data_IF_952480306888
#
_entry.id   IF_952480306888
#
_cell.length_a   1.000
_cell.length_b   1.000
_cell.length_c   1.000
_cell.angle_alpha   90.00
_cell.angle_beta   90.00
_cell.angle_gamma   90.00
#
_symmetry.space_group_name_H-M   'P 1'
#
loop_
_entity.id
_entity.type
_entity.pdbx_description
1 polymer ?
#
# COMPACT_ATOMS: atom_id res chain seq x y z
N UNK A 1 15.89 9.01 -2.62
CA UNK A 1 17.11 8.27 -2.71
C UNK A 1 17.43 7.24 -1.55
N UNK A 2 16.72 6.15 -1.35
CA UNK A 2 17.43 5.03 -0.48
C UNK A 2 18.51 5.09 -0.24
N UNK A 3 18.90 6.12 1.53
CA UNK A 3 20.43 5.72 2.14
C UNK A 3 19.85 4.59 3.36
N UNK A 4 20.78 3.20 3.23
CA UNK A 4 21.18 2.36 4.32
C UNK A 4 21.65 3.54 5.54
N UNK A 5 21.23 3.99 6.53
CA UNK A 5 21.73 4.83 7.49
C UNK A 5 21.02 4.31 9.04
N UNK A 6 21.93 5.26 9.65
CA UNK A 6 21.20 5.66 10.82
C UNK A 6 20.46 6.80 11.31
N UNK A 7 19.63 6.28 11.65
CA UNK A 7 18.54 7.59 12.64
C UNK A 7 19.21 8.37 12.95
N UNK A 8 19.78 10.13 13.09
CA UNK A 8 19.45 11.44 13.64
C UNK A 8 19.25 10.98 14.63
N UNK A 9 19.75 11.37 15.95
CA UNK A 9 18.97 11.33 17.31
C UNK A 9 20.29 11.66 18.25
N UNK A 10 19.53 11.56 19.56
CA UNK A 10 20.52 12.11 20.94
C UNK A 10 21.19 10.80 21.57
N UNK A 11 20.33 9.27 21.08
CA UNK A 11 20.89 8.15 21.35
C UNK A 11 22.32 7.89 20.61
N UNK A 12 23.59 7.64 21.89
CA UNK A 12 24.78 7.36 21.12
C UNK A 12 24.87 5.76 20.23
N UNK A 13 23.83 5.15 20.42
CA UNK A 13 23.47 4.17 19.43
C UNK A 13 22.02 4.28 18.90
N UNK A 14 21.73 5.25 18.08
CA UNK A 14 20.48 5.38 17.22
C UNK A 14 20.04 3.82 16.40
N UNK A 15 19.38 4.21 16.30
CA UNK A 15 18.37 2.98 15.13
C UNK A 15 18.88 3.05 13.61
N UNK A 16 19.60 2.04 13.16
CA UNK A 16 19.91 1.96 11.83
C UNK A 16 18.93 0.82 10.83
N UNK A 17 18.25 1.62 10.03
CA UNK A 17 17.72 1.00 8.67
C UNK A 17 18.56 0.75 7.29
N UNK A 18 18.32 -0.57 6.95
CA UNK A 18 18.94 -1.30 6.14
C UNK A 18 17.84 -0.31 5.03
N UNK A 19 19.19 -0.50 3.54
CA UNK A 19 17.84 0.85 2.54
C UNK A 19 17.15 1.74 3.25
N UNK A 20 17.16 1.90 4.58
CA UNK A 20 16.27 3.51 5.29
C UNK A 20 14.56 3.28 5.23
N UNK A 21 14.90 1.37 5.34
CA UNK A 21 13.43 1.14 5.46
C UNK A 21 13.29 -0.23 7.13
N UNK A 22 11.91 0.08 7.09
CA UNK A 22 11.92 -0.80 8.54
C UNK A 22 10.07 -1.43 7.86
N UNK A 23 10.08 -2.28 8.93
CA UNK A 23 8.60 -3.25 8.93
C UNK A 23 8.35 -2.40 10.48
N UNK A 24 7.27 -1.92 10.66
CA UNK A 24 6.65 -1.04 12.13
C UNK A 24 6.81 -1.83 12.96
N UNK A 25 6.38 -2.57 12.91
CA UNK A 25 6.35 -3.90 14.30
C UNK A 25 7.95 -4.00 15.19
N UNK A 26 8.43 -3.98 13.73
CA UNK A 26 9.94 -4.62 13.56
C UNK A 26 10.97 -3.79 14.17
N UNK A 27 10.69 -2.19 13.97
CA UNK A 27 10.88 -1.01 14.80
C UNK A 27 10.55 -1.05 16.11
N UNK A 28 9.13 -0.82 16.49
CA UNK A 28 8.79 -0.86 17.80
C UNK A 28 7.51 -1.21 17.18
N UNK A 29 6.59 -1.70 18.28
CA UNK A 29 5.30 -2.42 18.11
C UNK A 29 4.45 -1.16 18.54
N UNK A 30 3.19 -0.55 17.70
CA UNK A 30 2.27 0.34 18.02
C UNK A 30 0.90 -0.02 17.33
N UNK A 31 -0.30 -0.31 18.26
CA UNK A 31 -1.65 -0.43 17.81
C UNK A 31 -2.49 0.65 17.65
N UNK A 32 -3.48 0.53 16.91
CA UNK A 32 -4.43 1.36 16.50
C UNK A 32 -3.57 2.84 15.29
N UNK A 33 -2.57 2.49 14.72
CA UNK A 33 -2.08 3.14 13.74
C UNK A 33 -3.37 3.16 12.10
N UNK A 34 -3.02 4.31 11.48
CA UNK A 34 -3.98 4.61 10.59
C UNK A 34 -3.52 3.48 9.44
N UNK A 35 -1.83 3.30 9.45
CA UNK A 35 -1.36 2.52 8.19
C UNK A 35 -1.95 1.61 7.85
N UNK A 36 -2.25 0.56 9.27
CA UNK A 36 -2.54 -0.76 9.27
C UNK A 36 -4.12 -0.89 8.60
N UNK A 37 -4.75 0.08 9.56
CA UNK A 37 -6.55 0.85 9.21
C UNK A 37 -6.62 0.52 8.06
N UNK A 38 -5.78 1.46 6.98
CA UNK A 38 -6.08 1.48 5.96
C UNK A 38 -5.89 0.09 5.00
N UNK A 39 -4.62 -0.84 5.10
CA UNK A 39 -4.40 -1.78 4.50
C UNK A 39 -6.05 -2.53 5.00
N UNK A 40 -6.28 -2.64 6.32
CA UNK A 40 -6.99 -4.04 6.87
C UNK A 40 -8.71 -3.49 6.18
N UNK A 41 -9.49 -2.54 6.25
CA UNK A 41 -10.82 -1.57 5.91
C UNK A 41 -10.90 -1.05 4.80
N UNK A 42 -9.79 -1.17 3.40
CA UNK A 42 -10.14 -0.22 2.47
C UNK A 42 -9.29 -1.27 1.41
N UNK A 43 -9.25 -0.71 0.20
CA UNK A 43 -8.17 -1.21 -0.97
C UNK A 43 -6.86 -0.31 -0.91
N UNK A 44 -6.59 0.49 0.04
CA UNK A 44 -5.59 1.77 -0.06
C UNK A 44 -4.72 0.61 0.80
N UNK A 45 -2.91 1.14 0.39
CA UNK A 45 -1.89 0.26 0.77
C UNK A 45 -0.91 1.65 1.14
N UNK A 46 -0.96 2.35 2.37
CA UNK A 46 -0.44 3.39 3.18
C UNK A 46 1.52 3.06 3.15
N UNK A 47 1.66 3.77 3.78
CA UNK A 47 3.17 3.52 3.98
C UNK A 47 3.13 5.16 5.13
N UNK A 48 4.04 4.59 6.53
CA UNK A 48 4.63 6.25 7.31
C UNK A 48 5.95 6.44 6.72
N UNK A 49 5.86 7.33 6.56
CA UNK A 49 7.22 8.36 6.00
C UNK A 49 7.75 9.19 7.06
N UNK A 50 8.60 8.55 7.78
CA UNK A 50 9.33 9.74 9.06
C UNK A 50 10.50 10.25 8.24
N UNK A 51 10.07 11.85 7.72
CA UNK A 51 11.12 12.59 6.97
C UNK A 51 12.14 13.51 7.70
N UNK A 52 12.54 12.78 9.17
CA UNK A 52 13.52 13.43 9.25
C UNK A 52 13.90 13.30 11.14
N UNK A 53 14.45 13.95 11.78
CA UNK A 53 14.80 13.66 13.47
C UNK A 53 14.37 15.09 14.17
N UNK A 54 14.22 16.41 13.45
CA UNK A 54 13.64 17.33 13.79
C UNK A 54 12.47 17.37 13.79
N UNK A 55 11.45 17.01 14.88
CA UNK A 55 10.26 16.87 14.92
C UNK A 55 9.78 18.51 14.13
N UNK A 56 10.45 19.58 14.31
CA UNK A 56 9.86 20.90 14.29
C UNK A 56 10.64 21.38 13.56
N UNK A 57 11.49 21.65 12.40
CA UNK A 57 12.59 22.11 11.71
C UNK A 57 12.21 23.57 11.61
N UNK A 58 13.63 24.36 11.71
CA UNK A 58 13.83 25.54 11.90
C UNK A 58 13.32 25.96 10.53
N UNK A 59 12.78 27.09 9.58
CA UNK A 59 12.52 27.71 8.46
C UNK A 59 13.26 27.94 7.83
N UNK A 60 15.07 28.23 7.82
CA UNK A 60 16.08 27.81 7.18
C UNK A 60 15.94 26.69 6.67
N UNK A 61 15.40 25.36 7.41
CA UNK A 61 16.04 24.10 6.92
C UNK A 61 14.74 23.67 5.68
N UNK A 62 13.57 24.44 5.72
CA UNK A 62 12.91 23.76 4.51
C UNK A 62 13.31 24.18 3.14
N UNK A 63 14.25 24.84 2.73
CA UNK A 63 14.51 24.63 1.71
C UNK A 63 15.54 23.40 1.02
N UNK A 64 16.48 22.50 1.76
CA UNK A 64 16.97 22.00 2.07
C UNK A 64 16.12 20.55 1.99
N UNK A 65 15.57 20.68 3.09
CA UNK A 65 14.43 19.38 3.45
C UNK A 65 13.51 19.03 2.03
N UNK A 66 12.92 20.47 1.01
CA UNK A 66 12.36 19.87 -0.10
C UNK A 66 13.15 19.63 -1.03
N UNK A 67 14.25 19.69 -0.92
CA UNK A 67 15.25 19.55 -2.34
C UNK A 67 15.13 17.62 -2.36
N UNK A 68 15.78 17.99 -0.98
CA UNK A 68 16.35 15.90 -0.68
C UNK A 68 14.53 15.04 -1.00
N UNK A 69 14.04 15.77 -0.73
CA UNK A 69 12.31 14.81 -1.23
C UNK A 69 11.83 14.45 -1.91
N UNK A 70 11.79 15.73 -2.53
CA UNK A 70 10.59 16.57 -4.11
C UNK A 70 10.70 15.19 -5.19
N UNK A 71 11.89 14.68 -5.50
CA UNK A 71 12.05 13.75 -6.28
C UNK A 71 11.70 11.97 -5.67
N UNK A 72 11.64 12.15 -4.84
CA UNK A 72 10.91 10.94 -3.97
C UNK A 72 9.58 10.82 -3.77
N UNK A 73 8.97 11.87 -3.43
CA UNK A 73 7.72 12.02 -3.33
C UNK A 73 7.12 11.74 -4.43
N UNK A 74 7.61 12.26 -6.02
CA UNK A 74 7.08 12.72 -7.13
C UNK A 74 7.28 10.49 -7.64
N UNK A 75 8.13 10.02 -7.33
CA UNK A 75 8.90 8.91 -7.89
C UNK A 75 7.61 7.95 -6.72
N UNK A 76 7.28 8.39 -5.55
CA UNK A 76 6.29 7.58 -4.42
C UNK A 76 4.86 7.54 -5.22
N UNK A 77 4.27 9.02 -5.74
CA UNK A 77 3.06 9.35 -6.47
C UNK A 77 3.36 8.44 -8.29
N UNK A 78 3.99 8.15 -8.48
CA UNK A 78 4.02 7.11 -9.27
C UNK A 78 4.14 5.57 -9.63
N UNK A 79 3.91 5.38 -8.31
CA UNK A 79 3.94 3.65 -7.75
C UNK A 79 2.61 3.29 -7.79
N UNK A 80 1.93 4.44 -7.71
CA UNK A 80 0.11 3.86 -8.03
C UNK A 80 0.10 3.55 -8.89
N UNK A 81 0.64 3.29 -10.27
CA UNK A 81 0.36 3.22 -11.37
C UNK A 81 1.37 1.36 -12.02
N UNK A 82 1.80 1.24 -11.05
CA UNK A 82 2.12 -0.11 -11.49
C UNK A 82 1.07 -1.14 -10.94
N UNK A 83 1.68 -2.38 -11.36
CA UNK A 83 0.70 -3.82 -10.94
C UNK A 83 -0.11 -3.80 -12.14
N UNK A 84 -1.79 -4.13 -11.80
CA UNK A 84 -2.92 -4.53 -12.80
C UNK A 84 -3.86 -3.54 -12.37
N UNK A 85 -4.98 -2.85 -13.25
CA UNK A 85 -5.64 -2.38 -13.21
C UNK A 85 -6.78 -2.87 -14.62
N UNK A 86 -7.92 -2.59 -14.31
CA UNK A 86 -9.22 -2.88 -15.24
C UNK A 86 -10.66 -2.74 -14.33
N UNK A 87 -11.29 -3.36 -15.43
CA UNK A 87 -13.11 -3.31 -15.25
C UNK A 87 -13.30 -4.60 -14.67
N UNK A 88 -14.21 -4.66 -14.28
CA UNK A 88 -14.51 -6.16 -14.15
C UNK A 88 -16.42 -5.79 -14.38
N UNK A 89 -16.92 -6.58 -15.40
CA UNK A 89 -18.45 -6.70 -16.38
C UNK A 89 -18.89 -7.98 -16.01
N UNK A 90 -20.37 -8.04 -16.04
CA UNK A 90 -21.07 -8.81 -16.20
C UNK A 90 -20.93 -9.87 -18.04
N UNK A 91 -21.46 -10.53 -18.39
CA UNK A 91 -21.56 -10.95 -19.49
C UNK A 91 -22.48 -10.06 -20.41
N UNK A 92 -23.24 -9.55 -20.14
CA UNK A 92 -23.76 -8.13 -20.81
C UNK A 92 -23.15 -6.88 -20.76
N UNK A 93 -21.69 -6.51 -20.32
CA UNK A 93 -20.96 -5.80 -20.45
C UNK A 93 -21.28 -4.73 -19.36
N UNK A 94 -22.17 -4.76 -18.83
CA UNK A 94 -22.62 -4.11 -16.96
C UNK A 94 -21.47 -3.80 -15.80
N UNK A 95 -20.59 -3.06 -15.36
CA UNK A 95 -19.58 -2.53 -14.29
C UNK A 95 -20.15 -3.80 -13.21
N UNK A 96 -19.21 -4.74 -12.77
CA UNK A 96 -19.80 -5.16 -11.40
C UNK A 96 -18.98 -4.64 -10.28
N UNK A 97 -19.68 -3.48 -9.39
CA UNK A 97 -19.20 -3.24 -8.25
C UNK A 97 -19.54 -4.65 -7.13
N UNK A 98 -18.32 -4.31 -6.02
CA UNK A 98 -17.91 -5.34 -4.64
C UNK A 98 -17.69 -6.40 -5.43
N UNK A 99 -17.18 -6.70 -6.86
CA UNK A 99 -16.34 -7.75 -7.26
C UNK A 99 -15.37 -8.27 -6.37
N UNK A 100 -14.79 -8.93 -6.18
CA UNK A 100 -13.00 -9.47 -5.67
C UNK A 100 -12.35 -10.06 -6.32
N UNK A 101 -10.86 -9.42 -6.27
CA UNK A 101 -9.87 -9.47 -7.00
C UNK A 101 -9.01 -10.37 -6.12
N UNK A 102 -8.53 -12.00 -6.44
CA UNK A 102 -8.04 -12.41 -5.45
C UNK A 102 -6.57 -12.75 -7.10
N UNK A 103 -5.58 -12.76 -6.22
CA UNK A 103 -4.36 -13.93 -6.80
C UNK A 103 -4.46 -15.21 -6.64
N UNK A 104 -4.57 -15.94 -7.58
CA UNK A 104 -5.14 -17.50 -6.85
C UNK A 104 -4.10 -18.63 -7.31
N UNK A 105 -2.93 -18.25 -7.07
CA UNK A 105 -1.60 -19.43 -7.31
C UNK A 105 -0.48 -19.18 -7.13
N UNK A 106 0.60 -19.94 -5.94
CA UNK A 106 1.88 -20.01 -5.52
C UNK A 106 1.73 -19.76 -3.58
N UNK A 107 3.11 -19.77 -3.60
CA UNK A 107 3.42 -19.71 -2.06
C UNK A 107 2.78 -18.48 -1.11
N UNK A 108 2.10 -17.57 -2.22
CA UNK A 108 1.32 -16.57 -1.41
C UNK A 108 -0.04 -16.38 -1.89
N UNK A 109 -0.82 -17.87 -0.14
CA UNK A 109 -2.22 -18.47 -0.23
C UNK A 109 -2.87 -16.85 0.50
N UNK A 110 -1.91 -15.61 0.77
CA UNK A 110 -2.12 -14.64 1.81
C UNK A 110 -1.96 -13.05 0.93
N UNK A 111 -2.15 -12.77 0.02
CA UNK A 111 -2.14 -12.01 -0.56
C UNK A 111 -3.55 -10.98 -0.19
N UNK A 112 -3.59 -9.59 -0.12
CA UNK A 112 -4.82 -8.89 0.26
C UNK A 112 -5.68 -8.80 -0.86
N UNK A 113 -6.80 -9.29 -0.36
CA UNK A 113 -8.08 -8.79 -2.04
C UNK A 113 -8.22 -8.19 -2.16
N UNK A 114 -8.79 -7.37 -3.39
CA UNK A 114 -9.24 -5.98 -3.97
C UNK A 114 -10.77 -6.43 -4.43
N UNK A 115 -11.32 -4.77 -3.79
CA UNK A 115 -12.56 -4.88 -4.25
C UNK A 115 -12.44 -3.91 -5.33
N UNK A 116 -13.83 -4.33 -6.49
CA UNK A 116 -13.95 -2.92 -7.37
C UNK A 116 -14.93 -2.15 -7.15
N UNK A 117 -14.98 -1.02 -7.69
CA UNK A 117 -15.66 0.21 -7.68
C UNK A 117 -16.86 0.03 -7.71
N UNK A 118 -17.79 0.89 -7.61
CA UNK A 118 -19.23 1.15 -8.36
C UNK A 118 -19.22 0.92 -9.47
N UNK A 119 -18.20 1.37 -10.51
CA UNK A 119 -18.18 1.34 -11.73
C UNK A 119 -17.10 0.09 -12.32
N UNK A 120 -17.22 -1.01 -11.37
CA UNK A 120 -16.34 -2.12 -11.57
C UNK A 120 -14.85 -1.85 -11.78
N UNK A 121 -14.04 -0.56 -11.22
CA UNK A 121 -12.77 -0.18 -11.57
C UNK A 121 -11.88 -1.06 -10.66
N UNK A 122 -10.60 -1.76 -10.73
CA UNK A 122 -10.03 -1.94 -9.93
C UNK A 122 -8.60 -1.87 -9.70
N UNK A 123 -7.63 -1.51 -8.77
CA UNK A 123 -6.19 -1.31 -9.39
C UNK A 123 -5.15 -2.48 -8.23
N UNK A 124 -4.47 -3.32 -8.19
CA UNK A 124 -4.24 -4.15 -7.96
C UNK A 124 -2.29 -3.76 -7.94
N UNK A 125 -2.04 -2.95 -6.82
CA UNK A 125 -0.29 -3.08 -6.98
C UNK A 125 0.43 -4.66 -6.75
N UNK A 126 1.37 -4.65 -7.58
CA UNK A 126 2.21 -6.19 -7.70
C UNK A 126 3.27 -5.55 -8.00
N UNK A 127 4.45 -6.26 -7.79
CA UNK A 127 5.85 -6.57 -7.67
C UNK A 127 5.86 -6.75 -9.47
N UNK A 128 7.06 -6.73 -10.43
CA UNK A 128 7.16 -7.29 -11.87
C UNK A 128 6.95 -8.78 -11.23
N UNK A 129 6.10 -9.62 -11.96
CA UNK A 129 5.93 -11.13 -11.56
C UNK A 129 5.17 -11.57 -12.97
N UNK A 130 4.91 -12.54 -13.05
CA UNK A 130 3.67 -13.54 -13.70
C UNK A 130 3.01 -14.07 -12.81
N UNK A 131 1.39 -13.43 -12.74
CA UNK A 131 0.51 -14.10 -11.56
C UNK A 131 -0.59 -14.34 -12.43
N UNK A 132 -1.22 -15.49 -11.99
CA UNK A 132 -2.97 -15.91 -12.16
C UNK A 132 -3.74 -14.87 -11.18
N UNK A 133 -4.50 -14.78 -11.54
CA UNK A 133 -5.87 -14.14 -10.81
C UNK A 133 -7.16 -14.53 -11.08
N UNK A 134 -8.35 -14.79 -10.14
CA UNK A 134 -9.80 -14.43 -10.08
C UNK A 134 -10.46 -13.52 -9.75
N UNK A 135 -11.11 -13.23 -10.51
CA UNK A 135 -12.38 -12.45 -9.66
C UNK A 135 -13.87 -13.12 -9.39
N UNK A 136 -14.41 -13.00 -8.46
CA UNK A 136 -15.33 -13.70 -7.63
C UNK A 136 -16.50 -12.78 -7.84
N UNK A 137 -17.75 -12.85 -7.99
CA UNK A 137 -18.56 -12.13 -8.07
C UNK A 137 -18.93 -12.43 -6.75
N UNK A 138 -19.45 -11.45 -5.68
CA UNK A 138 -19.74 -11.56 -4.20
C UNK A 138 -21.26 -11.58 -4.31
N UNK A 139 -21.89 -12.35 -4.92
CA UNK A 139 -23.71 -12.69 -4.64
C UNK A 139 -23.43 -13.90 -3.92
N UNK A 140 -23.84 -14.00 -2.53
CA UNK A 140 -24.50 -14.30 -1.93
C UNK A 140 -25.98 -14.97 -2.46
N UNK A 141 -25.95 -16.02 -2.99
CA UNK A 141 -26.77 -17.01 -3.13
C UNK A 141 -27.87 -17.56 -1.98
N UNK A 142 -28.50 -17.25 -0.91
CA UNK A 142 -29.01 -17.61 0.27
C UNK A 142 -30.15 -18.40 -0.56
N UNK A 143 -29.73 -19.24 -1.15
CA UNK A 143 -31.58 -20.33 -1.37
C UNK A 143 -31.86 -20.69 -0.33
N UNK A 144 -32.98 -20.07 0.43
CA UNK A 144 -33.48 -20.62 1.41
C UNK A 144 -34.57 -21.46 0.94
N UNK A 145 -34.19 -22.80 0.70
CA UNK A 145 -36.12 -23.76 1.06
C UNK A 145 -36.50 -23.81 2.08
N UNK A 146 -37.94 -24.11 1.53
CA UNK A 146 -39.08 -23.83 2.65
C UNK A 146 -39.16 -24.53 3.63
#
# INVERSE_FOLDING_TARGET
MWKTGRRCGLAAMGDSFYHGITNGAGWYHLAGGMQDWQYLHSNSMEITVEQGCFKFPFDSMYPALWNEHKFSLLSYMEMVHRGVKGIVTDAQGNPLGNATVRIAEGSITSGKNITTTSAGEYWRLLSPGTYKYTVLDTVAIDTVEN
#
